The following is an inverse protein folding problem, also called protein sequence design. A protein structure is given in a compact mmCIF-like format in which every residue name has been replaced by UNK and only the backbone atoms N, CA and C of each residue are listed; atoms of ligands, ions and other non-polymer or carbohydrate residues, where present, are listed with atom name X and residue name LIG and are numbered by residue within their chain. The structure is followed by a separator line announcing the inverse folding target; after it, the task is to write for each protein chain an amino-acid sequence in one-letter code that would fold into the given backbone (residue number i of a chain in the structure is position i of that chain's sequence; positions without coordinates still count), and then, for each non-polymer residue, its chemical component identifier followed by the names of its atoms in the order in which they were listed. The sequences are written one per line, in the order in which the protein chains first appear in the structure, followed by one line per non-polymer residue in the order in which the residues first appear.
data_IF_645495232973
#
_entry.id   IF_645495232973
#
_cell.length_a   1.000
_cell.length_b   1.000
_cell.length_c   1.000
_cell.angle_alpha   90.00
_cell.angle_beta   90.00
_cell.angle_gamma   90.00
#
_symmetry.space_group_name_H-M   'P 1'
#
loop_
_entity.id
_entity.type
_entity.pdbx_description
1 polymer ?
#
# COMPACT_ATOMS: atom_id res chain seq x y z
N UNK A 1 -12.74 -40.53 -51.02
CA UNK A 1 -12.77 -40.07 -49.26
C UNK A 1 -14.01 -40.27 -49.03
N UNK A 2 -14.26 -40.80 -47.97
CA UNK A 2 -15.49 -41.11 -47.65
C UNK A 2 -16.75 -39.93 -46.93
N UNK A 3 -18.06 -40.47 -47.70
CA UNK A 3 -18.97 -39.81 -47.48
C UNK A 3 -19.49 -40.06 -46.33
N UNK A 4 -19.00 -40.50 -45.54
CA UNK A 4 -19.09 -40.53 -43.67
C UNK A 4 -18.73 -39.42 -42.73
N UNK A 5 -17.83 -38.71 -43.37
CA UNK A 5 -17.05 -38.09 -42.72
C UNK A 5 -17.60 -36.46 -42.61
N UNK A 6 -18.29 -36.74 -44.16
CA UNK A 6 -18.95 -34.80 -44.18
C UNK A 6 -20.44 -35.06 -43.52
N UNK A 7 -21.28 -35.96 -43.30
CA UNK A 7 -22.49 -36.57 -42.34
C UNK A 7 -21.80 -36.00 -40.95
N UNK A 8 -20.83 -36.74 -40.24
CA UNK A 8 -20.54 -36.51 -39.09
C UNK A 8 -20.13 -35.08 -38.64
N UNK A 9 -19.53 -34.31 -39.54
CA UNK A 9 -19.15 -32.92 -39.71
C UNK A 9 -20.52 -32.23 -39.62
N UNK A 10 -21.71 -32.45 -40.31
CA UNK A 10 -22.75 -31.73 -40.85
C UNK A 10 -23.80 -32.31 -39.02
N UNK A 11 -23.33 -33.40 -38.31
CA UNK A 11 -24.16 -33.31 -37.22
C UNK A 11 -23.36 -32.63 -36.17
N UNK A 12 -22.14 -32.91 -35.68
CA UNK A 12 -21.09 -31.72 -35.32
C UNK A 12 -21.57 -30.42 -34.94
N UNK A 13 -21.66 -29.57 -36.55
CA UNK A 13 -21.94 -28.79 -36.55
C UNK A 13 -23.64 -27.73 -36.30
N UNK A 14 -24.47 -28.97 -36.35
CA UNK A 14 -25.76 -29.15 -36.29
C UNK A 14 -25.76 -28.88 -34.34
N UNK A 15 -24.88 -29.57 -33.38
CA UNK A 15 -25.12 -29.87 -32.31
C UNK A 15 -24.40 -28.14 -31.69
N UNK A 16 -22.82 -27.76 -32.65
CA UNK A 16 -22.63 -26.79 -32.19
C UNK A 16 -23.58 -25.62 -32.48
N UNK A 17 -23.83 -25.57 -33.64
CA UNK A 17 -25.44 -24.64 -33.33
C UNK A 17 -26.55 -24.44 -32.35
N UNK A 18 -27.12 -26.07 -32.24
CA UNK A 18 -28.07 -25.66 -31.04
C UNK A 18 -27.77 -25.66 -30.04
N UNK A 19 -26.00 -25.90 -29.60
CA UNK A 19 -25.10 -25.83 -27.90
C UNK A 19 -25.40 -24.09 -27.62
N UNK A 20 -25.02 -23.24 -29.40
CA UNK A 20 -25.01 -21.53 -29.33
C UNK A 20 -26.29 -20.88 -28.94
N UNK A 21 -27.25 -21.73 -29.71
CA UNK A 21 -28.44 -21.25 -29.45
C UNK A 21 -29.19 -21.45 -28.07
N UNK A 22 -28.66 -22.28 -27.67
CA UNK A 22 -29.18 -22.47 -26.04
C UNK A 22 -28.23 -22.05 -24.97
N UNK A 23 -27.21 -21.68 -25.18
CA UNK A 23 -26.09 -21.18 -24.49
C UNK A 23 -26.29 -19.34 -24.54
N UNK A 24 -26.97 -18.72 -25.82
CA UNK A 24 -27.36 -17.72 -25.53
C UNK A 24 -28.40 -17.37 -24.66
N UNK A 25 -29.22 -18.02 -24.72
CA UNK A 25 -30.55 -18.03 -23.46
C UNK A 25 -30.06 -17.99 -22.20
N UNK A 26 -28.94 -18.84 -22.05
CA UNK A 26 -28.51 -18.78 -20.71
C UNK A 26 -27.57 -17.68 -19.97
N UNK A 27 -26.37 -17.02 -21.11
CA UNK A 27 -26.37 -15.57 -21.30
C UNK A 27 -26.59 -14.42 -21.07
N UNK A 28 -27.85 -14.41 -22.00
CA UNK A 28 -29.18 -13.45 -21.92
C UNK A 28 -29.52 -13.15 -20.07
N UNK A 29 -30.30 -14.16 -19.81
CA UNK A 29 -30.09 -14.49 -17.99
C UNK A 29 -29.07 -14.14 -17.41
N UNK A 30 -27.84 -14.29 -17.80
CA UNK A 30 -26.87 -13.82 -16.47
C UNK A 30 -26.92 -12.73 -16.66
N UNK A 31 -26.77 -11.78 -18.12
CA UNK A 31 -26.87 -10.72 -18.36
C UNK A 31 -28.15 -9.84 -18.01
N UNK A 32 -29.44 -10.37 -17.87
CA UNK A 32 -31.24 -10.17 -17.48
C UNK A 32 -30.62 -9.69 -16.00
N UNK A 33 -30.16 -10.84 -15.39
CA UNK A 33 -30.17 -10.95 -13.86
C UNK A 33 -29.24 -10.26 -13.48
N UNK A 34 -28.35 -9.81 -13.88
CA UNK A 34 -27.04 -8.88 -13.65
C UNK A 34 -27.69 -7.49 -13.59
N UNK A 35 -28.55 -7.21 -14.46
CA UNK A 35 -29.23 -5.59 -14.87
C UNK A 35 -30.56 -5.74 -13.50
N UNK A 36 -31.08 -6.54 -13.42
CA UNK A 36 -31.97 -6.63 -12.12
C UNK A 36 -31.28 -6.73 -11.20
N UNK A 37 -30.42 -7.11 -10.37
CA UNK A 37 -29.80 -7.02 -9.42
C UNK A 37 -28.73 -5.94 -9.63
N UNK A 38 -28.61 -4.95 -10.48
CA UNK A 38 -28.17 -3.37 -10.70
C UNK A 38 -29.02 -2.81 -10.36
N UNK A 39 -30.18 -3.03 -11.27
CA UNK A 39 -31.64 -2.14 -10.85
C UNK A 39 -31.63 -2.54 -9.72
N UNK A 40 -32.19 -3.48 -8.66
CA UNK A 40 -32.70 -3.34 -7.30
C UNK A 40 -31.28 -2.46 -6.38
N UNK A 41 -29.79 -2.70 -6.55
CA UNK A 41 -28.97 -2.24 -5.88
C UNK A 41 -29.12 -0.55 -6.13
N UNK A 42 -29.27 -0.07 -7.40
CA UNK A 42 -29.32 1.15 -7.73
C UNK A 42 -30.80 1.70 -6.83
N UNK A 43 -32.00 0.90 -6.75
CA UNK A 43 -33.16 0.86 -6.18
C UNK A 43 -32.93 0.96 -4.46
N UNK A 44 -31.98 0.53 -4.25
CA UNK A 44 -31.59 0.65 -2.42
C UNK A 44 -30.70 1.74 -2.09
N UNK A 45 -29.97 2.22 -3.05
CA UNK A 45 -29.30 3.72 -2.97
C UNK A 45 -30.27 4.43 -1.96
N UNK A 46 -30.34 5.20 -1.17
CA UNK A 46 -31.32 5.90 -0.24
C UNK A 46 -30.87 7.31 -1.15
N UNK A 47 -32.42 7.51 -1.58
CA UNK A 47 -32.88 8.85 -2.77
C UNK A 47 -31.44 10.30 -2.58
N UNK A 48 -30.71 10.16 -3.11
CA UNK A 48 -29.83 11.33 -2.99
C UNK A 48 -30.96 12.25 -3.90
N UNK A 49 -31.00 13.48 -2.57
CA UNK A 49 -31.99 14.40 -3.01
C UNK A 49 -31.26 15.45 -3.90
N UNK A 50 -30.40 15.39 -4.97
CA UNK A 50 -30.03 16.54 -4.69
C UNK A 50 -29.40 16.17 -6.75
N UNK A 51 -30.12 17.09 -7.38
CA UNK A 51 -29.85 16.95 -8.93
C UNK A 51 -28.18 16.85 -9.60
N UNK A 52 -27.42 17.59 -8.26
CA UNK A 52 -26.43 16.82 -8.48
C UNK A 52 -25.10 16.01 -7.50
N UNK A 53 -24.17 15.64 -8.15
CA UNK A 53 -23.55 14.42 -7.30
C UNK A 53 -22.32 15.77 -6.11
N UNK A 54 -22.53 15.60 -4.77
CA UNK A 54 -22.09 16.57 -4.03
C UNK A 54 -20.67 16.64 -4.44
N UNK A 55 -19.83 17.77 -3.69
CA UNK A 55 -18.25 17.94 -3.85
C UNK A 55 -17.83 17.01 -2.89
N UNK A 56 -16.44 16.61 -3.16
CA UNK A 56 -15.80 15.19 -2.35
C UNK A 56 -14.91 16.84 -1.90
N UNK A 57 -14.69 16.64 -0.93
CA UNK A 57 -13.93 17.27 0.40
C UNK A 57 -13.29 16.61 1.42
N UNK A 58 -12.66 15.32 0.91
CA UNK A 58 -12.56 14.14 1.82
C UNK A 58 -11.58 13.53 1.45
N UNK A 59 -10.72 14.02 0.70
CA UNK A 59 -9.04 13.77 0.37
C UNK A 59 -8.29 12.55 0.77
N UNK A 60 -8.40 13.30 2.53
CA UNK A 60 -7.63 12.17 3.50
C UNK A 60 -8.30 10.97 3.38
N UNK A 61 -9.32 10.43 3.72
CA UNK A 61 -10.03 9.65 3.70
C UNK A 61 -9.51 8.36 2.36
N UNK A 62 -9.67 9.06 1.18
CA UNK A 62 -9.21 8.31 -0.11
C UNK A 62 -9.27 9.52 -1.03
N UNK A 63 -8.56 8.87 -2.16
CA UNK A 63 -8.54 10.35 -3.05
C UNK A 63 -9.37 9.02 -4.56
N UNK A 64 -10.06 9.64 -5.36
CA UNK A 64 -9.64 8.93 -6.75
C UNK A 64 -8.37 8.49 -7.19
N UNK A 65 -8.79 7.59 -8.07
CA UNK A 65 -7.84 6.93 -8.76
C UNK A 65 -7.44 7.93 -10.34
N UNK A 66 -6.59 8.09 -10.62
CA UNK A 66 -5.69 9.11 -11.39
C UNK A 66 -6.02 8.50 -13.21
N UNK A 67 -6.29 8.90 -14.48
CA UNK A 67 -6.39 8.19 -15.01
C UNK A 67 -5.39 7.95 -15.54
N UNK A 68 -4.54 8.36 -15.89
CA UNK A 68 -2.98 7.79 -16.15
C UNK A 68 -2.56 6.53 -15.45
N UNK A 69 -2.67 6.52 -13.83
CA UNK A 69 -2.45 5.21 -13.19
C UNK A 69 -4.10 4.43 -13.63
N UNK A 70 -5.24 4.13 -14.04
CA UNK A 70 -5.75 3.21 -14.28
C UNK A 70 -5.50 2.87 -15.63
N UNK A 71 -5.15 3.61 -16.94
CA UNK A 71 -4.45 3.16 -18.12
C UNK A 71 -3.10 2.36 -17.93
N UNK A 72 -2.15 2.88 -16.79
CA UNK A 72 -1.20 1.78 -16.91
C UNK A 72 -1.74 0.44 -16.21
N UNK A 73 -3.15 -0.08 -15.61
CA UNK A 73 -3.30 -0.99 -14.44
C UNK A 73 -3.81 -2.25 -15.45
N UNK A 74 -4.81 -1.06 -16.75
CA UNK A 74 -5.30 -2.02 -17.45
C UNK A 74 -4.66 -3.06 -18.31
N UNK A 75 -3.74 -3.25 -18.62
CA UNK A 75 -2.95 -4.10 -19.45
C UNK A 75 -3.15 -5.47 -18.77
N UNK A 76 -2.75 -5.16 -17.68
CA UNK A 76 -2.66 -6.36 -16.31
C UNK A 76 -3.63 -7.19 -15.67
N UNK A 77 -4.48 -6.16 -16.08
CA UNK A 77 -6.04 -6.95 -15.70
C UNK A 77 -6.53 -7.68 -16.86
N UNK A 78 -5.64 -7.72 -18.23
CA UNK A 78 -6.46 -8.50 -19.42
C UNK A 78 -5.43 -9.29 -20.02
N UNK A 79 -4.68 -8.64 -20.56
CA UNK A 79 -3.81 -9.41 -21.45
C UNK A 79 -2.51 -10.20 -20.50
N UNK A 80 -1.87 -9.12 -19.65
CA UNK A 80 -0.83 -9.06 -19.04
C UNK A 80 -0.79 -9.66 -17.91
N UNK A 81 -1.74 -10.97 -17.60
CA UNK A 81 -2.13 -11.56 -16.06
C UNK A 81 -1.09 -12.46 -15.93
N UNK A 82 -0.16 -12.58 -16.01
CA UNK A 82 0.66 -13.69 -15.40
C UNK A 82 1.07 -13.29 -14.05
N UNK A 83 1.14 -14.43 -13.05
CA UNK A 83 1.48 -14.04 -11.69
C UNK A 83 3.51 -13.48 -11.69
N UNK A 84 3.72 -12.64 -11.20
CA UNK A 84 5.08 -12.40 -11.50
C UNK A 84 6.15 -13.48 -10.49
N UNK A 85 5.53 -14.34 -9.78
CA UNK A 85 6.39 -15.67 -9.49
C UNK A 85 6.50 -16.60 -9.92
N UNK A 86 6.09 -16.75 -11.45
CA UNK A 86 6.60 -17.65 -12.34
C UNK A 86 7.36 -17.25 -13.16
N UNK A 87 8.35 -18.21 -12.57
CA UNK A 87 10.08 -18.12 -13.44
C UNK A 87 10.55 -18.89 -14.45
N UNK A 88 9.17 -19.90 -15.27
CA UNK A 88 9.41 -20.70 -16.49
C UNK A 88 8.95 -20.74 -17.74
N UNK A 89 8.04 -19.48 -17.68
CA UNK A 89 7.35 -18.91 -18.91
C UNK A 89 7.14 -17.33 -19.15
N UNK A 90 6.99 -16.86 -20.26
CA UNK A 90 7.06 -15.15 -20.39
C UNK A 90 6.49 -14.40 -19.82
N UNK A 91 5.16 -15.05 -19.87
CA UNK A 91 3.57 -13.87 -18.64
C UNK A 91 4.44 -13.92 -17.48
N UNK A 92 4.83 -14.62 -16.49
CA UNK A 92 5.69 -14.06 -15.38
C UNK A 92 7.18 -13.11 -15.43
N UNK A 93 7.36 -13.50 -16.37
CA UNK A 93 8.99 -12.55 -16.53
C UNK A 93 8.45 -11.41 -16.82
N UNK A 94 7.06 -10.94 -17.79
CA UNK A 94 6.32 -9.90 -17.73
C UNK A 94 6.12 -9.30 -17.16
N UNK A 95 5.20 -10.00 -16.07
CA UNK A 95 4.70 -9.80 -14.72
C UNK A 95 5.87 -9.17 -13.48
N UNK A 96 7.08 -9.61 -13.06
CA UNK A 96 7.99 -9.32 -12.33
C UNK A 96 8.42 -8.09 -13.36
N UNK A 97 8.60 -7.70 -14.36
CA UNK A 97 9.39 -6.56 -14.79
C UNK A 97 8.53 -5.60 -14.76
N UNK A 98 7.29 -6.02 -14.84
CA UNK A 98 6.10 -4.88 -13.93
C UNK A 98 6.43 -4.39 -12.58
N UNK A 99 6.29 -5.55 -11.81
CA UNK A 99 6.39 -5.40 -10.58
C UNK A 99 7.76 -4.90 -9.89
N UNK A 100 9.20 -4.84 -10.77
CA UNK A 100 10.39 -4.32 -10.52
C UNK A 100 9.96 -2.91 -11.16
N UNK A 101 9.42 -2.75 -12.29
CA UNK A 101 9.45 -0.91 -12.98
C UNK A 101 8.70 -0.15 -11.73
N UNK A 102 7.20 -0.67 -10.94
CA UNK A 102 6.70 -0.04 -9.84
C UNK A 102 7.47 -0.05 -8.65
N UNK A 103 8.21 -0.93 -8.42
CA UNK A 103 8.88 -0.78 -7.38
C UNK A 103 10.15 0.47 -7.53
N UNK A 104 10.82 0.33 -8.55
CA UNK A 104 11.94 1.56 -8.67
C UNK A 104 10.81 2.77 -8.41
N UNK A 105 9.71 2.83 -9.34
CA UNK A 105 8.99 4.02 -8.99
C UNK A 105 8.78 5.09 -8.02
N UNK A 106 8.61 4.05 -6.94
CA UNK A 106 8.34 4.05 -5.72
C UNK A 106 9.39 4.49 -4.94
N UNK A 107 10.48 3.95 -5.01
CA UNK A 107 11.89 4.22 -4.55
C UNK A 107 12.07 5.67 -5.01
N UNK A 108 11.98 6.00 -6.13
CA UNK A 108 12.85 6.95 -6.83
C UNK A 108 11.75 8.26 -6.15
N UNK A 109 10.63 8.23 -5.76
CA UNK A 109 9.78 9.37 -5.10
C UNK A 109 11.03 9.34 -3.74
N UNK A 110 11.08 8.75 -2.92
CA UNK A 110 11.56 8.90 -1.54
C UNK A 110 12.96 8.69 -1.55
N UNK A 111 13.57 8.69 -2.25
CA UNK A 111 15.04 8.58 -2.38
C UNK A 111 15.21 7.14 -2.02
N UNK A 112 14.65 6.23 -2.10
CA UNK A 112 15.63 4.94 -1.94
C UNK A 112 16.30 4.30 -3.09
N UNK A 113 16.83 2.92 -2.43
CA UNK A 113 17.09 1.62 -3.41
C UNK A 113 15.78 1.08 -3.50
N UNK A 114 15.36 0.28 -4.78
CA UNK A 114 14.32 -0.11 -5.28
C UNK A 114 13.91 -1.31 -4.20
N UNK A 115 15.74 -1.64 -3.93
CA UNK A 115 15.53 -3.12 -3.55
C UNK A 115 15.19 -3.07 -1.67
N UNK A 116 15.12 -1.61 -0.99
CA UNK A 116 14.58 -1.64 0.23
C UNK A 116 13.06 -1.31 0.25
N UNK A 117 12.81 -1.40 -0.87
CA UNK A 117 10.63 -1.37 -0.77
C UNK A 117 10.06 -2.67 -0.88
N UNK A 118 8.99 -2.91 -0.31
CA UNK A 118 8.39 -3.95 0.38
C UNK A 118 6.73 -4.18 0.25
N UNK A 119 6.52 -5.02 -1.19
CA UNK A 119 5.00 -4.35 -1.36
C UNK A 119 3.99 -4.88 0.01
N UNK A 120 3.24 -3.87 0.19
CA UNK A 120 2.02 -4.78 1.10
C UNK A 120 0.25 -4.36 0.60
N UNK A 121 -0.78 -4.64 1.04
CA UNK A 121 -2.01 -4.49 0.57
C UNK A 121 -2.04 -2.77 1.36
N UNK A 122 -1.30 -2.14 1.98
CA UNK A 122 -1.48 -0.69 2.22
C UNK A 122 -0.88 -0.42 3.39
N UNK A 123 -1.08 1.00 3.80
CA UNK A 123 0.07 1.72 4.76
C UNK A 123 -0.55 0.60 6.37
N UNK A 124 -1.99 0.49 7.05
CA UNK A 124 -2.33 -0.59 7.63
C UNK A 124 -1.43 -1.31 7.67
N UNK A 125 -1.47 -2.40 6.97
CA UNK A 125 -0.12 -3.75 6.81
C UNK A 125 1.64 -3.10 7.08
N UNK A 126 1.98 -2.08 6.61
CA UNK A 126 3.12 -1.61 6.54
C UNK A 126 3.44 -1.30 8.18
N UNK A 127 2.61 -0.25 8.50
CA UNK A 127 2.75 0.02 9.93
C UNK A 127 2.39 -0.90 11.01
N UNK A 128 1.97 -2.31 10.54
CA UNK A 128 1.67 -3.29 11.57
C UNK A 128 3.52 -4.03 11.07
N UNK A 129 3.74 -4.47 10.20
CA UNK A 129 5.02 -4.92 9.82
C UNK A 129 6.33 -4.45 10.51
N UNK A 130 5.93 -3.01 10.51
CA UNK A 130 7.34 -1.94 10.37
C UNK A 130 7.47 -2.27 12.45
N UNK A 131 6.22 -2.16 13.10
CA UNK A 131 6.19 -1.68 14.60
C UNK A 131 6.45 -2.96 15.19
N UNK A 132 5.65 -3.93 14.67
CA UNK A 132 5.68 -5.42 15.41
C UNK A 132 6.86 -6.13 14.94
N UNK A 133 6.77 -6.11 13.98
CA UNK A 133 8.29 -7.20 13.28
C UNK A 133 9.77 -6.51 13.76
N UNK A 134 9.87 -5.40 13.48
CA UNK A 134 10.90 -4.62 14.78
C UNK A 134 10.93 -4.90 16.13
N UNK A 135 10.02 -4.64 16.57
CA UNK A 135 9.85 -5.43 18.34
C UNK A 135 9.82 -6.66 18.57
N UNK A 136 9.48 -7.33 17.52
CA UNK A 136 9.32 -9.06 17.63
C UNK A 136 11.26 -9.00 17.89
N UNK A 137 11.29 -8.94 16.51
CA UNK A 137 12.77 -9.19 15.96
C UNK A 137 14.00 -9.22 17.02
N UNK A 138 14.02 -7.78 17.91
CA UNK A 138 14.89 -7.32 18.87
C UNK A 138 14.55 -7.28 19.60
N UNK A 139 13.47 -8.11 20.45
CA UNK A 139 12.46 -8.62 21.14
C UNK A 139 13.88 -8.62 22.76
N UNK A 140 14.97 -9.56 22.59
CA UNK A 140 15.59 -9.94 23.72
C UNK A 140 16.11 -8.53 24.51
N UNK A 141 16.58 -7.52 23.61
CA UNK A 141 17.42 -6.29 24.05
C UNK A 141 16.76 -5.26 24.42
N UNK A 142 15.74 -4.97 23.44
CA UNK A 142 14.83 -3.92 23.23
C UNK A 142 13.66 -4.16 23.51
N UNK A 143 12.78 -3.45 24.60
CA UNK A 143 11.36 -3.47 24.67
C UNK A 143 10.60 -2.42 25.10
N UNK A 144 11.03 -1.72 24.67
CA UNK A 144 10.51 -0.08 25.07
C UNK A 144 10.52 0.56 23.50
N UNK A 145 9.08 0.96 23.32
CA UNK A 145 8.72 1.57 21.88
C UNK A 145 8.76 3.52 22.12
N UNK A 146 8.54 4.24 21.41
CA UNK A 146 8.38 5.75 21.92
C UNK A 146 7.07 5.67 20.66
N UNK A 147 5.81 6.34 20.57
CA UNK A 147 5.13 6.74 19.97
C UNK A 147 4.61 7.99 20.53
N UNK A 148 3.87 8.63 19.46
CA UNK A 148 3.20 9.64 19.85
C UNK A 148 1.39 9.55 20.03
N UNK A 149 0.91 10.30 20.91
CA UNK A 149 -0.80 9.76 21.39
C UNK A 149 -1.52 10.40 19.65
N UNK A 150 -1.18 10.92 18.93
CA UNK A 150 -1.76 11.50 17.91
C UNK A 150 -1.68 10.16 16.83
N UNK A 151 -1.12 9.32 16.91
CA UNK A 151 -0.34 8.25 15.59
C UNK A 151 -1.67 7.87 14.80
N UNK A 152 -2.15 7.66 13.69
CA UNK A 152 -3.04 6.93 13.13
C UNK A 152 -2.93 5.61 13.90
N UNK A 153 -4.99 5.14 13.52
CA UNK A 153 -4.67 3.55 15.13
C UNK A 153 -4.27 2.58 14.54
N UNK A 154 -3.75 2.04 13.32
CA UNK A 154 -3.12 1.09 13.06
C UNK A 154 -1.71 1.19 13.79
N UNK A 155 -1.35 1.95 14.02
CA UNK A 155 0.19 1.99 14.87
C UNK A 155 -0.29 2.54 16.46
N UNK A 156 -0.97 2.77 16.71
CA UNK A 156 -1.77 3.10 17.80
C UNK A 156 -2.22 1.33 18.84
N UNK A 157 -2.84 0.89 18.12
CA UNK A 157 -3.21 -0.84 17.85
C UNK A 157 -2.35 -1.51 17.89
N UNK A 158 -1.17 -1.05 17.00
CA UNK A 158 -0.08 -2.16 16.81
C UNK A 158 0.38 -2.04 17.87
N UNK A 159 0.76 -0.65 18.98
CA UNK A 159 1.88 -0.62 20.16
C UNK A 159 0.76 -1.33 21.21
N UNK A 160 -0.47 -1.45 20.99
CA UNK A 160 -1.56 -1.76 22.43
C UNK A 160 -1.10 -3.73 22.71
N UNK A 161 -1.29 -4.09 20.91
CA UNK A 161 -1.27 -5.27 21.14
C UNK A 161 0.56 -5.81 21.86
N UNK A 162 1.54 -4.89 21.57
CA UNK A 162 2.87 -5.47 21.81
C UNK A 162 2.70 -4.72 23.61
N UNK A 163 1.92 -3.91 23.98
CA UNK A 163 1.60 -3.88 25.38
C UNK A 163 1.29 -5.31 26.23
N UNK A 164 0.29 -5.66 25.30
CA UNK A 164 -0.34 -7.32 26.08
C UNK A 164 0.81 -8.37 25.91
N UNK A 165 1.92 -8.42 25.16
CA UNK A 165 2.86 -9.23 24.74
C UNK A 165 4.17 -9.12 26.05
N UNK A 166 4.13 -7.51 26.88
CA UNK A 166 5.24 -7.47 27.88
C UNK A 166 6.34 -6.24 26.81
N UNK A 167 5.93 -5.31 25.99
CA UNK A 167 6.81 -4.39 25.71
C UNK A 167 6.10 -3.03 26.18
N UNK A 168 6.83 -2.31 26.60
CA UNK A 168 6.58 -1.18 27.22
C UNK A 168 6.50 -0.01 25.85
N UNK A 169 5.30 0.72 26.05
CA UNK A 169 5.34 1.66 25.13
C UNK A 169 5.08 3.45 25.57
N UNK A 170 5.74 4.34 25.47
CA UNK A 170 5.70 5.89 25.72
C UNK A 170 5.06 6.51 24.75
N UNK A 171 3.20 7.11 25.27
CA UNK A 171 2.97 7.36 23.98
C UNK A 171 2.80 9.04 24.43
N UNK A 172 4.01 9.70 24.01
CA UNK A 172 4.13 11.13 24.22
C UNK A 172 2.58 12.55 23.65
N UNK A 173 2.73 12.95 24.56
CA UNK A 173 1.67 14.17 24.25
C UNK A 173 2.46 14.77 23.26
N UNK A 174 1.52 15.80 22.17
CA UNK A 174 1.90 17.01 21.23
C UNK A 174 1.77 18.35 21.96
N UNK A 175 2.50 19.06 21.42
CA UNK A 175 2.09 20.86 22.01
C UNK A 175 0.72 21.09 21.19
N UNK A 176 0.45 22.20 21.44
CA UNK A 176 -0.96 22.42 21.14
C UNK A 176 -1.31 22.69 19.93
N UNK A 177 -0.05 22.73 18.93
CA UNK A 177 0.07 22.84 17.18
C UNK A 177 0.07 21.78 17.04
N UNK A 178 -0.36 20.85 17.46
CA UNK A 178 -0.40 19.12 17.03
C UNK A 178 1.04 19.02 16.73
N UNK A 179 2.41 19.29 17.19
CA UNK A 179 4.11 19.08 17.19
C UNK A 179 5.01 18.63 18.30
N UNK A 180 5.35 17.54 17.97
CA UNK A 180 6.44 16.70 18.86
C UNK A 180 7.24 17.73 19.64
N UNK A 181 7.35 18.14 20.80
CA UNK A 181 8.59 18.59 21.72
C UNK A 181 9.81 17.54 21.48
N UNK A 182 10.95 18.19 21.09
CA UNK A 182 11.94 17.39 20.94
C UNK A 182 12.71 16.86 22.03
N UNK A 183 12.47 18.21 23.28
CA UNK A 183 13.02 18.30 24.82
C UNK A 183 12.32 16.86 24.99
N UNK A 184 10.90 16.87 25.29
CA UNK A 184 10.17 15.66 25.55
C UNK A 184 10.01 14.37 25.18
N UNK A 185 10.61 14.32 24.01
CA UNK A 185 11.09 13.29 23.17
C UNK A 185 12.67 12.86 23.48
N UNK A 186 13.61 13.42 23.32
CA UNK A 186 15.05 13.18 23.93
C UNK A 186 15.00 12.62 25.52
N UNK A 187 13.72 13.33 26.37
CA UNK A 187 13.88 12.57 28.03
C UNK A 187 13.25 11.39 27.92
N UNK A 188 12.17 10.92 27.17
CA UNK A 188 11.80 9.83 27.07
C UNK A 188 12.38 8.69 26.25
N UNK A 189 13.53 9.35 26.12
CA UNK A 189 14.71 7.83 25.53
C UNK A 189 15.34 7.22 26.72
N UNK A 190 15.23 5.43 26.48
CA UNK A 190 15.82 4.97 27.50
C UNK A 190 17.42 4.01 26.97
N UNK A 191 17.79 3.15 27.45
CA UNK A 191 18.88 2.43 26.75
C UNK A 191 18.15 1.13 26.18
N UNK A 192 17.25 1.04 26.63
CA UNK A 192 16.40 -0.10 25.98
C UNK A 192 15.22 -0.04 24.79
N UNK A 193 15.23 1.79 24.60
CA UNK A 193 14.62 2.27 23.48
C UNK A 193 14.97 0.85 22.48
N UNK A 194 13.87 0.48 21.66
CA UNK A 194 14.24 -0.55 20.35
C UNK A 194 13.78 0.63 18.91
N UNK A 195 12.59 1.07 19.08
CA UNK A 195 11.87 1.43 18.18
C UNK A 195 10.87 3.13 18.55
N UNK A 196 10.84 4.31 17.73
CA UNK A 196 10.55 5.19 17.49
C UNK A 196 9.27 5.26 16.41
N UNK A 197 7.96 5.32 16.43
CA UNK A 197 7.26 5.26 15.33
C UNK A 197 6.70 6.73 15.89
N UNK A 198 7.25 7.78 14.33
CA UNK A 198 6.17 9.09 14.75
C UNK A 198 5.75 9.36 13.01
N UNK A 199 4.97 9.86 12.77
CA UNK A 199 3.78 9.84 11.50
C UNK A 199 4.50 11.36 10.86
N UNK A 200 4.57 11.44 9.57
CA UNK A 200 5.27 12.37 9.13
C UNK A 200 4.38 13.33 8.70
N UNK A 201 3.10 12.89 8.28
CA UNK A 201 1.66 14.20 8.16
C UNK A 201 0.60 13.43 8.93
N UNK A 202 0.19 14.64 10.14
CA UNK A 202 -1.30 14.16 10.70
C UNK A 202 -2.72 13.56 9.77
N UNK A 203 -3.24 12.43 9.50
CA UNK A 203 -4.59 12.54 8.31
C UNK A 203 -5.67 13.54 9.23
N UNK A 204 -5.55 13.92 10.25
CA UNK A 204 -6.88 14.64 10.55
C UNK A 204 -6.71 16.14 10.98
N UNK A 205 -5.28 16.37 11.23
CA UNK A 205 -5.03 18.24 11.28
C UNK A 205 -4.00 18.55 10.50
N UNK A 206 -3.58 17.53 9.55
CA UNK A 206 -2.26 17.69 8.60
C UNK A 206 -1.11 18.26 8.91
N UNK A 207 -1.34 18.47 10.63
CA UNK A 207 0.62 18.89 11.25
C UNK A 207 1.71 18.10 10.19
N UNK A 208 2.70 18.52 9.79
CA UNK A 208 4.09 17.74 10.03
C UNK A 208 4.78 17.72 10.91
N UNK A 209 5.23 16.51 11.32
CA UNK A 209 6.45 16.40 12.64
C UNK A 209 7.85 16.97 12.14
N UNK A 210 8.73 17.33 12.88
CA UNK A 210 9.90 17.46 12.25
C UNK A 210 10.72 16.06 12.16
N UNK A 211 10.57 15.72 11.02
CA UNK A 211 11.00 13.87 11.02
C UNK A 211 12.16 13.75 10.65
N UNK A 212 12.97 15.20 10.21
CA UNK A 212 14.26 15.11 10.35
C UNK A 212 15.20 15.01 11.29
N UNK A 213 14.84 15.80 12.55
CA UNK A 213 14.80 15.84 13.79
C UNK A 213 15.12 14.93 14.27
N UNK A 214 13.99 13.96 14.38
CA UNK A 214 13.58 13.16 15.24
C UNK A 214 14.30 12.02 14.24
N UNK A 215 14.97 11.73 13.09
CA UNK A 215 15.61 10.67 12.81
C UNK A 215 17.11 10.71 12.60
N UNK A 216 17.92 11.87 12.89
CA UNK A 216 19.34 12.27 13.65
C UNK A 216 19.12 11.94 15.03
N UNK A 217 17.93 12.13 16.16
CA UNK A 217 18.22 11.68 17.07
C UNK A 217 18.15 10.43 17.36
N UNK A 218 17.19 9.93 16.51
CA UNK A 218 17.20 8.34 16.67
C UNK A 218 18.07 7.71 16.06
N UNK A 219 19.00 8.07 15.01
CA UNK A 219 20.91 7.44 14.27
C UNK A 219 21.54 7.73 15.41
N UNK A 220 21.60 8.96 16.25
CA UNK A 220 22.63 8.97 17.13
C UNK A 220 22.63 8.07 18.44
N UNK A 221 21.52 7.97 18.79
CA UNK A 221 21.01 7.20 19.62
C UNK A 221 21.22 5.66 19.36
N UNK A 222 21.53 5.06 18.49
CA UNK A 222 20.71 3.72 17.79
C UNK A 222 19.55 3.10 17.71
N UNK A 223 18.69 4.25 17.73
CA UNK A 223 17.38 3.60 18.01
C UNK A 223 16.85 3.80 16.63
N UNK A 224 15.91 2.75 16.21
CA UNK A 224 15.04 2.47 14.83
C UNK A 224 13.86 3.58 14.77
N UNK A 225 14.16 3.82 13.56
CA UNK A 225 13.15 5.13 13.53
C UNK A 225 11.84 4.65 12.27
N UNK A 226 10.83 4.76 12.66
CA UNK A 226 9.54 4.53 11.96
C UNK A 226 8.90 5.60 11.48
N UNK A 227 7.79 6.25 10.26
CA UNK A 227 7.39 7.02 10.39
C UNK A 227 6.57 6.72 8.76
N UNK A 228 5.27 6.74 9.55
CA UNK A 228 3.67 6.72 8.88
C UNK A 228 3.73 8.18 7.95
N UNK A 229 4.25 7.64 6.39
CA UNK A 229 4.03 8.67 5.35
C UNK A 229 2.81 8.49 4.53
N UNK A 230 1.85 7.81 4.77
CA UNK A 230 0.76 7.81 4.03
C UNK A 230 0.29 9.24 3.67
N UNK A 231 0.05 10.18 4.63
CA UNK A 231 -0.24 11.18 3.54
C UNK A 231 0.71 12.24 3.40
N UNK A 232 2.24 12.25 3.84
CA UNK A 232 3.45 12.82 3.66
C UNK A 232 3.90 12.58 2.03
N UNK A 233 4.06 11.07 1.42
CA UNK A 233 4.56 10.69 0.29
C UNK A 233 3.13 11.57 -1.00
N UNK A 234 4.50 11.75 -1.83
CA UNK A 234 3.71 12.85 -3.16
C UNK A 234 3.07 13.67 -2.79
N UNK A 235 3.00 14.55 -1.83
CA UNK A 235 2.68 15.78 -1.04
C UNK A 235 3.78 16.32 -0.93
N UNK A 236 4.36 16.63 -0.15
CA UNK A 236 5.75 16.93 0.39
C UNK A 236 7.22 16.37 -0.23
N UNK A 237 8.50 17.02 -0.29
CA UNK A 237 9.24 16.21 -0.07
C UNK A 237 9.75 15.23 0.77
N UNK A 238 10.15 13.87 0.17
CA UNK A 238 10.58 13.19 1.38
C UNK A 238 11.82 12.23 0.89
N UNK A 239 12.74 12.43 1.72
CA UNK A 239 14.11 11.54 1.14
C UNK A 239 14.59 10.71 2.79
N UNK A 240 14.60 9.59 2.20
CA UNK A 240 14.61 8.41 3.40
C UNK A 240 16.02 8.77 4.14
N UNK A 241 16.94 9.07 3.34
CA UNK A 241 18.20 9.33 3.56
C UNK A 241 18.71 10.81 4.65
N UNK A 242 18.62 11.79 3.66
CA UNK A 242 18.37 13.20 4.27
C UNK A 242 17.65 12.94 5.94
N UNK A 243 16.47 12.44 5.98
CA UNK A 243 15.41 12.21 7.20
C UNK A 243 15.78 11.05 7.94
N UNK A 244 17.07 10.56 7.75
CA UNK A 244 17.87 9.09 8.25
C UNK A 244 16.56 7.90 8.81
N UNK A 245 15.49 7.49 7.85
CA UNK A 245 14.64 6.93 8.24
C UNK A 245 14.94 5.48 7.94
N UNK A 246 14.92 4.63 9.12
CA UNK A 246 14.66 3.59 8.52
C UNK A 246 13.65 2.28 8.21
N UNK A 247 12.16 2.67 8.68
CA UNK A 247 11.34 2.22 7.87
C UNK A 247 10.15 3.02 7.93
N UNK A 248 9.77 3.24 6.68
CA UNK A 248 8.78 4.09 6.41
C UNK A 248 6.95 3.26 5.83
N UNK A 249 5.99 3.76 5.81
CA UNK A 249 4.97 3.31 5.64
C UNK A 249 4.62 4.24 4.11
N UNK A 250 3.77 3.40 2.88
CA UNK A 250 3.34 4.59 2.46
C UNK A 250 2.11 3.37 1.59
N UNK A 251 1.11 4.53 1.23
CA UNK A 251 0.03 3.89 0.61
C UNK A 251 -0.63 4.43 -0.88
N UNK A 252 -1.07 3.69 -1.78
CA UNK A 252 -1.25 4.50 -2.91
C UNK A 252 -2.27 4.71 -3.21
N UNK A 253 -3.99 4.47 -2.52
CA UNK A 253 -4.87 5.74 -2.39
C UNK A 253 -5.10 6.80 -2.05
N UNK A 254 -3.55 7.15 -1.10
CA UNK A 254 -3.62 8.85 -0.68
C UNK A 254 -3.13 9.52 -1.56
N UNK A 255 -2.48 9.24 -2.84
CA UNK A 255 -1.79 9.56 -3.67
C UNK A 255 -2.35 8.96 -4.99
N UNK A 256 -3.66 9.62 -5.57
CA UNK A 256 -4.41 8.89 -6.60
C UNK A 256 -4.32 7.38 -7.06
N UNK A 257 -3.50 6.57 -6.17
CA UNK A 257 -3.42 5.01 -6.47
C UNK A 257 -4.40 4.41 -6.68
N UNK A 258 -4.82 3.01 -6.39
CA UNK A 258 -5.82 2.22 -6.29
C UNK A 258 -5.62 1.99 -4.62
N UNK A 259 -6.81 1.68 -3.98
CA UNK A 259 -7.10 1.18 -2.93
C UNK A 259 -6.20 -0.49 -2.82
N UNK A 260 -6.11 -1.18 -1.95
CA UNK A 260 -5.45 -2.43 -1.03
C UNK A 260 -4.07 -2.72 -1.80
N UNK A 261 -3.14 -1.89 -1.91
CA UNK A 261 -1.71 -1.60 -2.21
C UNK A 261 -0.95 -0.29 -1.59
N UNK A 262 0.02 -0.79 -0.98
CA UNK A 262 0.79 0.12 -0.27
C UNK A 262 2.48 -0.49 -0.42
N UNK A 263 3.55 0.26 0.16
CA UNK A 263 5.01 -0.15 0.49
C UNK A 263 5.02 0.19 1.42
N UNK A 264 6.27 -0.61 2.30
CA UNK A 264 7.04 -0.63 3.39
C UNK A 264 8.22 -0.27 3.11
N UNK A 265 9.15 0.77 2.97
CA UNK A 265 10.34 1.19 3.07
C UNK A 265 11.14 0.51 3.99
N UNK A 266 12.02 -0.58 4.06
CA UNK A 266 12.63 -0.89 4.80
C UNK A 266 14.66 -0.50 4.73
N UNK A 267 15.07 0.28 5.27
CA UNK A 267 16.60 0.50 4.94
C UNK A 267 17.65 -0.86 5.22
N UNK A 268 18.37 -0.74 4.42
CA UNK A 268 19.48 -2.08 3.99
C UNK A 268 20.77 -1.52 4.72
N UNK A 269 21.15 -0.43 4.88
CA UNK A 269 22.14 0.18 4.89
C UNK A 269 22.08 1.82 6.00
N UNK A 270 22.24 1.63 7.26
CA UNK A 270 22.32 0.31 7.84
C UNK A 270 21.65 -0.52 8.20
N UNK A 271 21.56 -1.86 8.28
CA UNK A 271 20.97 -2.84 8.07
C UNK A 271 19.54 -3.06 9.12
N UNK A 272 18.59 -2.70 8.51
CA UNK A 272 17.30 -3.05 9.53
C UNK A 272 16.55 -4.64 9.60
N UNK A 273 16.46 -5.36 10.53
CA UNK A 273 15.94 -6.28 10.30
C UNK A 273 14.71 -6.43 10.54
N UNK A 274 13.34 -7.01 10.13
CA UNK A 274 12.23 -7.28 10.87
C UNK A 274 11.30 -8.23 10.47
N UNK A 275 10.99 -9.04 11.56
CA UNK A 275 10.26 -10.61 11.87
C UNK A 275 8.91 -10.52 10.61
N UNK A 276 8.81 -11.18 9.94
CA UNK A 276 7.69 -11.57 9.01
C UNK A 276 6.27 -11.70 9.53
N UNK A 277 5.56 -11.16 9.64
CA UNK A 277 3.87 -11.10 9.81
C UNK A 277 3.27 -12.35 9.03
N UNK A 278 3.07 -12.54 8.12
CA UNK A 278 2.56 -13.36 7.10
C UNK A 278 3.64 -14.41 6.56
N UNK A 279 3.56 -15.71 6.89
CA UNK A 279 3.68 -16.65 7.07
C UNK A 279 3.19 -17.22 5.39
N UNK A 280 4.23 -17.69 4.27
CA UNK A 280 4.32 -18.35 3.23
C UNK A 280 5.68 -18.43 2.52
N UNK A 281 5.16 -18.79 1.02
CA UNK A 281 6.67 -19.33 0.63
C UNK A 281 7.46 -17.65 0.39
N UNK A 282 7.77 -16.75 1.34
CA UNK A 282 9.13 -16.37 1.79
C UNK A 282 9.36 -15.09 0.28
N UNK A 283 8.29 -14.52 -0.42
CA UNK A 283 8.45 -13.35 -1.34
C UNK A 283 8.38 -12.27 -0.57
N UNK A 284 8.71 -11.18 -1.38
CA UNK A 284 9.36 -10.02 -0.66
C UNK A 284 10.35 -9.82 0.17
N UNK A 285 11.65 -11.27 0.35
CA UNK A 285 12.69 -11.17 0.43
C UNK A 285 12.13 -12.14 2.09
N UNK A 286 11.47 -12.82 1.89
CA UNK A 286 10.71 -13.17 3.15
C UNK A 286 10.43 -12.36 4.11
N UNK A 287 9.93 -10.74 4.09
CA UNK A 287 9.32 -10.15 4.40
C UNK A 287 7.81 -9.90 4.59
N UNK A 288 7.74 -10.50 3.16
CA UNK A 288 5.79 -10.51 3.01
C UNK A 288 5.36 -11.61 2.39
N UNK A 289 5.19 -12.47 3.01
CA UNK A 289 4.59 -13.54 1.91
C UNK A 289 3.28 -13.23 0.87
N UNK A 290 3.15 -14.46 -0.29
CA UNK A 290 1.96 -13.91 -0.58
C UNK A 290 1.98 -12.98 -2.28
N UNK A 291 1.42 -13.85 -2.91
CA UNK A 291 1.29 -13.56 -4.52
C UNK A 291 1.21 -11.76 -4.51
N UNK A 292 2.40 -11.11 -5.42
CA UNK A 292 2.36 -9.28 -5.57
C UNK A 292 1.07 -9.28 -6.69
N UNK A 293 0.66 -8.41 -6.39
CA UNK A 293 -0.95 -8.17 -7.00
C UNK A 293 -0.74 -7.30 -8.23
N UNK A 294 0.35 -7.63 -9.45
CA UNK A 294 0.79 -7.07 -10.37
C UNK A 294 -0.11 -5.49 -10.98
N UNK A 295 -1.20 -5.62 -10.96
CA UNK A 295 -2.47 -4.41 -11.42
C UNK A 295 -2.33 -3.66 -10.51
N UNK A 296 -2.27 -4.06 -8.91
CA UNK A 296 -2.15 -3.05 -8.16
C UNK A 296 -0.99 -1.94 -7.89
N UNK A 297 0.54 -2.57 -7.74
CA UNK A 297 1.89 -2.75 -7.83
C UNK A 297 1.95 -1.62 -9.13
N UNK A 298 1.42 -2.05 -10.32
CA UNK A 298 1.90 -1.27 -11.46
C UNK A 298 1.48 0.24 -11.09
N UNK A 299 -0.04 -0.14 -10.72
CA UNK A 299 -0.96 1.62 -10.33
C UNK A 299 -0.15 2.46 -9.54
N UNK A 300 0.39 1.51 -8.31
CA UNK A 300 0.61 2.35 -7.30
C UNK A 300 1.94 3.27 -7.70
N UNK A 301 2.68 2.18 -8.72
CA UNK A 301 4.10 2.76 -9.24
C UNK A 301 4.13 3.87 -9.78
N UNK A 302 3.28 4.01 -10.93
CA UNK A 302 2.42 4.79 -11.86
C UNK A 302 1.69 6.21 -10.93
N UNK A 303 1.26 6.04 -9.86
CA UNK A 303 0.87 6.99 -9.17
C UNK A 303 1.99 8.06 -8.36
N UNK A 304 2.81 7.12 -8.03
CA UNK A 304 4.22 7.25 -7.45
C UNK A 304 5.12 8.29 -8.85
N UNK A 305 4.95 7.91 -9.63
CA UNK A 305 5.33 8.77 -11.10
C UNK A 305 4.84 9.82 -11.09
N UNK A 306 4.14 10.32 -11.13
CA UNK A 306 3.17 10.98 -11.24
C UNK A 306 3.27 12.19 -10.43
N UNK A 307 2.81 11.48 -9.19
CA UNK A 307 3.02 12.34 -8.07
C UNK A 307 4.30 13.08 -7.68
N UNK A 308 5.33 12.49 -8.22
CA UNK A 308 6.84 13.02 -8.37
C UNK A 308 7.09 13.81 -9.35
N UNK A 309 6.18 13.79 -10.32
CA UNK A 309 6.26 14.82 -11.65
C UNK A 309 5.38 16.35 -11.18
N UNK A 310 4.31 15.91 -10.53
CA UNK A 310 3.26 16.86 -10.11
C UNK A 310 3.19 18.37 -9.02
N UNK A 311 4.31 17.32 -7.81
CA UNK A 311 4.09 17.98 -6.75
C UNK A 311 4.54 19.24 -6.40
N UNK A 312 5.65 19.46 -7.63
CA UNK A 312 6.01 20.68 -6.95
C UNK A 312 4.71 22.14 -7.53
N UNK A 313 3.94 21.50 -8.71
CA UNK A 313 2.63 22.32 -8.93
C UNK A 313 1.82 21.99 -8.04
N UNK A 314 1.76 21.01 -7.47
CA UNK A 314 0.72 20.87 -5.86
C UNK A 314 1.18 21.25 -5.24
N UNK A 315 2.00 21.70 -4.67
CA UNK A 315 2.59 22.32 -3.17
C UNK A 315 2.39 24.05 -3.07
N UNK A 316 2.20 24.67 -4.90
CA UNK A 316 2.27 25.70 -4.78
C UNK A 316 0.60 26.01 -4.21
N UNK A 317 -0.08 25.36 -3.88
CA UNK A 317 -1.56 25.25 -3.45
C UNK A 317 -2.18 24.89 -2.11
N UNK A 318 -1.23 24.86 -1.27
CA UNK A 318 -0.61 24.09 0.12
C UNK A 318 -0.31 25.30 0.87
#
# INVERSE_FOLDING_TARGET
MNVNYLLRCRKFLKCIQNTAIRNSSASVKSISAYHETYSKIKAQQAPTTYDFKPLYLDAQATTSLDPRVLDAMLPYFVSNYGNPHSRTHAYGWESEAAVEKARKQVADLIGADPKDIVFTSGATESNNIAVKGVAHFYAERKKHIITTQIEHKCVLDSCRVLETEGFDVTYLPVQQNGVLNMETFEAAIRPDTGLVSVMAINNEIGVAQPVKDIGALCRKKKIFFHTDAAQAVGKIPVNVDDMNIDLMSISGHKIYGPKGVGALYVRRRPRVRVQPIQSGGGQERGMRSGTVPTPLVVGFGAACEVSGKEMEVNSYYY
#
